data_IF_528143788561
#
_entry.id   IF_528143788561
#
_cell.length_a   1.000
_cell.length_b   1.000
_cell.length_c   1.000
_cell.angle_alpha   90.00
_cell.angle_beta   90.00
_cell.angle_gamma   90.00
#
_symmetry.space_group_name_H-M   'P 1'
#
loop_
_entity.id
_entity.type
_entity.pdbx_description
1 polymer ?
#
# COMPACT_ATOMS: atom_id res chain seq x y z
N UNK A 1 1.35 19.71 -8.86
CA UNK A 1 1.54 19.13 -7.26
C UNK A 1 1.68 17.89 -7.30
N UNK A 2 2.80 16.81 -6.96
CA UNK A 2 2.86 15.56 -7.08
C UNK A 2 2.17 14.89 -6.03
N UNK A 3 1.71 13.71 -6.20
CA UNK A 3 0.80 12.75 -5.89
C UNK A 3 1.46 12.06 -5.08
N UNK A 4 1.24 11.86 -3.56
CA UNK A 4 1.99 11.12 -2.67
C UNK A 4 1.46 9.83 -2.35
N UNK A 5 3.00 8.95 -1.91
CA UNK A 5 2.00 7.25 -1.88
C UNK A 5 3.03 7.26 -1.01
N UNK A 6 2.27 6.64 -0.03
CA UNK A 6 2.98 5.80 1.12
C UNK A 6 3.17 4.33 1.43
N UNK A 7 4.17 3.64 1.07
CA UNK A 7 4.96 2.51 1.25
C UNK A 7 4.95 2.16 2.07
N UNK A 8 4.42 0.92 2.37
CA UNK A 8 4.43 -0.04 3.73
C UNK A 8 5.05 -1.21 3.94
N UNK A 9 6.00 -1.68 4.74
CA UNK A 9 6.87 -3.00 4.38
C UNK A 9 7.60 -3.15 5.50
N UNK A 10 8.00 -4.04 6.73
CA UNK A 10 8.50 -4.21 7.46
C UNK A 10 10.18 -4.64 7.01
N UNK A 11 10.16 -4.82 5.57
CA UNK A 11 11.72 -5.29 4.89
C UNK A 11 12.31 -3.92 4.52
N UNK A 12 13.20 -3.49 5.28
CA UNK A 12 13.90 -2.24 4.08
C UNK A 12 14.83 -2.46 2.86
N UNK A 13 14.45 -3.97 2.64
CA UNK A 13 15.33 -4.27 1.19
C UNK A 13 14.00 -3.96 0.25
N UNK A 14 13.21 -4.70 0.56
CA UNK A 14 11.54 -4.32 0.08
C UNK A 14 11.16 -3.14 -0.01
N UNK A 15 11.26 -2.56 0.77
CA UNK A 15 11.11 -1.01 0.90
C UNK A 15 11.57 -0.23 -0.59
N UNK A 16 13.25 -0.94 0.08
CA UNK A 16 13.77 0.02 -1.12
C UNK A 16 14.00 -0.02 -2.53
N UNK A 17 13.37 -1.84 -2.66
CA UNK A 17 12.94 -1.77 -4.03
C UNK A 17 11.76 -1.18 -4.64
N UNK A 18 10.70 -1.60 -3.84
CA UNK A 18 9.65 -0.76 -4.27
C UNK A 18 9.64 0.87 -4.69
N UNK A 19 10.14 1.56 -3.39
CA UNK A 19 10.36 3.17 -3.79
C UNK A 19 11.38 3.21 -5.08
N UNK A 20 12.09 2.55 -5.27
CA UNK A 20 13.10 2.73 -6.68
C UNK A 20 12.55 2.43 -7.67
N UNK A 21 11.96 1.95 -7.58
CA UNK A 21 10.72 1.66 -8.92
C UNK A 21 9.48 2.61 -8.59
N UNK A 22 9.02 3.18 -7.73
CA UNK A 22 7.78 4.37 -7.68
C UNK A 22 8.95 5.79 -8.01
N UNK A 23 10.32 5.99 -7.71
CA UNK A 23 10.78 7.31 -7.89
C UNK A 23 10.51 7.45 -9.31
N UNK A 24 10.28 6.08 -10.62
CA UNK A 24 10.73 6.58 -11.68
C UNK A 24 9.14 7.45 -12.32
N UNK A 25 8.21 7.23 -11.57
CA UNK A 25 7.16 8.23 -11.78
C UNK A 25 7.59 9.71 -11.06
N UNK A 26 6.42 10.67 -11.29
CA UNK A 26 6.20 11.79 -10.48
C UNK A 26 5.80 11.32 -9.12
N UNK A 27 6.19 10.94 -8.16
CA UNK A 27 5.73 10.68 -6.87
C UNK A 27 6.27 11.04 -5.94
N UNK A 28 5.98 11.60 -4.59
CA UNK A 28 6.88 11.93 -3.61
C UNK A 28 6.25 10.50 -2.75
N UNK A 29 7.11 10.18 -1.97
CA UNK A 29 7.26 8.67 -1.51
C UNK A 29 7.36 9.02 0.05
N UNK A 30 6.41 8.37 1.05
CA UNK A 30 6.49 8.46 2.49
C UNK A 30 6.67 7.16 2.87
N UNK A 31 7.15 6.79 4.09
CA UNK A 31 7.45 4.93 3.92
C UNK A 31 6.92 4.87 5.53
N UNK A 32 6.24 3.57 5.65
CA UNK A 32 6.34 3.14 6.96
C UNK A 32 6.64 1.79 7.16
N UNK A 33 6.89 1.16 8.31
CA UNK A 33 7.61 -0.52 8.77
C UNK A 33 6.12 -1.14 9.81
N UNK A 34 4.86 -0.72 9.90
CA UNK A 34 4.17 -1.99 10.12
C UNK A 34 2.82 -1.43 10.35
N UNK A 35 2.06 -2.03 10.68
CA UNK A 35 -0.04 -1.53 10.17
C UNK A 35 -0.21 -0.74 11.14
N UNK A 36 0.62 -0.61 12.68
CA UNK A 36 0.20 0.28 13.10
C UNK A 36 0.78 1.95 12.90
N UNK A 37 2.22 2.19 12.55
CA UNK A 37 2.73 3.18 11.79
C UNK A 37 2.09 3.29 10.39
N UNK A 38 1.81 2.47 9.76
CA UNK A 38 0.70 2.72 8.44
C UNK A 38 -0.16 4.18 8.85
N UNK A 39 -1.44 3.17 9.49
CA UNK A 39 -2.10 3.77 9.88
C UNK A 39 -1.75 5.37 10.43
N UNK A 40 -0.88 5.55 11.22
CA UNK A 40 -0.28 6.74 11.97
C UNK A 40 0.36 7.93 10.90
N UNK A 41 0.85 7.02 9.69
CA UNK A 41 1.40 8.30 9.11
C UNK A 41 0.15 8.77 8.25
N UNK A 42 -0.57 7.59 7.37
CA UNK A 42 -2.06 7.40 6.93
C UNK A 42 -2.21 9.14 7.20
N UNK A 43 -2.59 8.95 8.56
CA UNK A 43 -3.61 10.08 9.07
C UNK A 43 -2.83 11.18 9.35
N UNK A 44 -2.05 10.98 9.45
CA UNK A 44 -0.96 12.74 9.55
C UNK A 44 -0.29 13.12 7.98
N UNK A 45 -0.29 12.17 6.91
CA UNK A 45 0.55 12.80 5.40
C UNK A 45 -0.68 12.79 4.58
N UNK A 46 -1.93 11.67 4.92
CA UNK A 46 -3.01 11.89 3.69
C UNK A 46 -2.42 11.66 2.70
N UNK A 47 -1.60 10.67 2.06
CA UNK A 47 -1.39 10.42 1.00
C UNK A 47 -2.39 10.05 -0.24
N UNK A 48 -1.85 9.95 -1.28
CA UNK A 48 -2.96 9.66 -2.36
C UNK A 48 -3.31 8.38 -2.80
N UNK A 49 -2.40 7.84 -2.04
CA UNK A 49 -2.41 6.22 -2.64
C UNK A 49 -1.38 5.56 -1.50
N UNK A 50 -1.89 4.11 -1.25
CA UNK A 50 -1.27 3.61 0.51
C UNK A 50 -0.89 1.81 -0.77
N UNK A 51 0.34 2.08 -0.30
CA UNK A 51 0.90 0.59 -0.96
C UNK A 51 1.08 -0.46 0.21
N UNK A 52 0.44 -1.67 0.40
CA UNK A 52 0.94 -1.80 1.55
C UNK A 52 1.14 -3.49 1.51
N UNK A 53 2.47 -3.84 2.07
CA UNK A 53 2.43 -5.11 2.62
C UNK A 53 1.55 -6.20 3.54
N UNK A 54 1.22 -7.26 3.46
CA UNK A 54 -0.30 -8.16 4.27
C UNK A 54 0.87 -8.55 5.13
N UNK A 55 1.75 -9.43 5.47
CA UNK A 55 2.67 -9.44 6.63
C UNK A 55 3.66 -8.79 6.95
N UNK A 56 3.19 -8.08 7.92
CA UNK A 56 3.89 -7.64 8.84
C UNK A 56 3.59 -7.52 10.58
N UNK A 57 4.76 -7.88 11.24
CA UNK A 57 4.55 -7.00 12.79
C UNK A 57 3.51 -6.24 13.52
N UNK A 58 2.94 -6.92 15.24
CA UNK A 58 1.96 -5.75 15.23
C UNK A 58 0.72 -5.56 14.73
N UNK A 59 0.31 -5.48 13.55
CA UNK A 59 -1.29 -5.45 12.80
C UNK A 59 -0.47 -5.49 11.52
N UNK A 60 -1.22 -6.29 10.64
CA UNK A 60 -1.05 -7.24 9.45
C UNK A 60 -1.97 -5.96 8.14
N UNK A 61 -1.24 -6.03 7.14
CA UNK A 61 -2.08 -5.12 5.97
C UNK A 61 -3.51 -5.49 5.94
N UNK A 62 -3.89 -6.29 6.50
CA UNK A 62 -6.00 -6.69 5.95
C UNK A 62 -6.08 -6.19 7.00
N UNK A 63 -5.51 -5.89 8.65
CA UNK A 63 -6.07 -4.99 9.81
C UNK A 63 -6.09 -3.42 9.74
N UNK A 64 -4.84 -3.39 9.16
CA UNK A 64 -4.22 -1.86 8.86
C UNK A 64 -5.77 -1.03 7.96
N UNK A 65 -5.66 -1.84 7.11
CA UNK A 65 -6.73 -1.40 5.19
C UNK A 65 -8.14 -1.48 5.84
N UNK A 66 -8.82 -2.27 7.07
CA UNK A 66 -9.77 -2.61 7.30
C UNK A 66 -10.38 -1.08 8.32
N UNK A 67 -9.20 -0.64 9.18
CA UNK A 67 -8.80 0.19 10.39
C UNK A 67 -9.19 1.77 9.44
N UNK A 68 -7.99 1.52 8.09
CA UNK A 68 -8.50 2.80 7.43
C UNK A 68 -9.32 3.20 6.46
N UNK A 69 -9.78 2.11 6.26
CA UNK A 69 -11.40 2.52 5.51
C UNK A 69 -12.35 2.80 6.50
N UNK A 70 -12.32 2.50 7.41
CA UNK A 70 -13.33 2.84 9.08
C UNK A 70 -13.09 4.25 9.50
N UNK A 71 -12.23 5.01 9.08
CA UNK A 71 -11.59 6.66 9.59
C UNK A 71 -12.17 7.06 8.36
N UNK A 72 -12.92 8.66 9.05
CA UNK A 72 -13.22 9.13 8.42
C UNK A 72 -12.03 9.64 6.83
N UNK A 73 -11.09 10.30 8.21
CA UNK A 73 -9.43 10.94 7.33
C UNK A 73 -8.83 10.28 6.58
N UNK A 74 -9.20 8.66 6.17
CA UNK A 74 -7.97 7.86 5.39
C UNK A 74 -9.63 6.99 4.16
N UNK A 75 -10.44 7.18 5.04
CA UNK A 75 -11.50 5.72 4.49
C UNK A 75 -11.33 5.93 2.68
N UNK A 76 -11.33 7.47 1.92
CA UNK A 76 -11.20 7.76 0.53
C UNK A 76 -10.21 7.26 -0.01
N UNK A 77 -8.79 7.33 0.65
CA UNK A 77 -7.40 6.82 0.26
C UNK A 77 -7.74 5.41 -0.30
N UNK A 78 -6.98 5.21 -2.03
CA UNK A 78 -6.78 4.27 -2.23
C UNK A 78 -6.10 3.11 -2.12
N UNK A 79 -6.11 1.89 -1.58
CA UNK A 79 -5.07 1.06 -0.97
C UNK A 79 -4.70 0.12 -1.72
N UNK A 80 -4.11 -0.55 -1.95
CA UNK A 80 -3.28 -1.65 -2.97
C UNK A 80 -2.20 -2.59 -2.05
N UNK A 81 -2.87 -3.78 -1.67
CA UNK A 81 -2.25 -4.70 -0.70
C UNK A 81 -1.50 -5.38 -1.97
N UNK A 82 0.36 -6.10 -1.21
CA UNK A 82 1.02 -6.74 -1.82
C UNK A 82 1.15 -7.93 -0.89
N UNK A 83 0.89 -8.98 -1.84
CA UNK A 83 0.64 -10.36 -1.63
C UNK A 83 1.79 -11.10 -1.94
N UNK A 84 2.05 -12.13 -0.88
CA UNK A 84 3.02 -13.50 -1.67
C UNK A 84 2.44 -13.96 -2.76
N UNK A 85 3.00 -14.78 -3.84
CA UNK A 85 2.50 -15.52 -4.52
C UNK A 85 1.87 -17.11 -4.01
N UNK A 86 1.26 -17.54 -4.38
CA UNK A 86 0.10 -18.71 -3.56
C UNK A 86 -0.46 -18.31 -2.53
N UNK A 87 -0.62 -17.38 -2.26
CA UNK A 87 -1.82 -17.01 -1.02
C UNK A 87 -3.26 -16.16 -1.42
N UNK A 88 -3.93 -17.08 -2.34
CA UNK A 88 -5.41 -16.75 -2.55
C UNK A 88 -5.50 -16.55 -1.84
N UNK A 89 -5.76 -17.40 -0.76
CA UNK A 89 -6.69 -17.04 0.23
C UNK A 89 -6.90 -15.31 0.77
N UNK A 90 -5.45 -15.25 0.94
CA UNK A 90 -5.45 -13.73 0.96
C UNK A 90 -6.09 -12.75 0.41
N UNK A 91 -6.34 -12.72 -0.89
CA UNK A 91 -6.53 -12.19 -1.93
C UNK A 91 -8.01 -11.95 -1.54
N UNK A 92 -8.68 -12.77 -1.05
CA UNK A 92 -10.43 -12.79 -0.49
C UNK A 92 -10.27 -11.86 0.55
N UNK A 93 -9.49 -12.02 1.79
CA UNK A 93 -9.46 -11.40 2.93
C UNK A 93 -9.23 -9.89 2.54
N UNK A 94 -8.27 -9.53 1.55
CA UNK A 94 -7.91 -8.01 1.13
C UNK A 94 -8.80 -7.40 0.76
N UNK A 95 -9.85 -8.09 -0.30
CA UNK A 95 -11.33 -7.31 -0.70
C UNK A 95 -12.34 -7.69 0.18
N UNK A 96 -12.37 -8.54 0.98
CA UNK A 96 -13.12 -8.20 2.28
C UNK A 96 -12.60 -7.05 3.04
N UNK A 97 -11.41 -6.70 3.48
CA UNK A 97 -10.78 -5.43 4.14
C UNK A 97 -10.85 -4.22 3.51
N UNK A 98 -11.15 -3.88 2.48
CA UNK A 98 -11.95 -2.92 1.86
C UNK A 98 -10.70 -2.07 0.70
N UNK A 99 -9.33 -3.31 0.46
CA UNK A 99 -8.88 -2.67 -0.49
C UNK A 99 -9.37 -2.41 -1.81
N UNK A 100 -8.13 -1.83 -2.29
CA UNK A 100 -9.26 -1.45 -4.00
C UNK A 100 -8.56 -2.00 -5.34
N UNK A 101 -7.19 -2.61 -4.90
CA UNK A 101 -6.24 -3.88 -5.70
C UNK A 101 -5.27 -4.32 -5.09
N UNK A 102 -3.84 -5.16 -5.41
CA UNK A 102 -3.43 -5.96 -5.30
C UNK A 102 -2.20 -6.18 -6.00
N UNK A 103 -1.11 -6.40 -5.63
CA UNK A 103 0.37 -6.75 -6.53
C UNK A 103 0.43 -8.22 -5.74
N UNK A 104 0.81 -8.99 -6.86
CA UNK A 104 1.81 -10.53 -5.85
C UNK A 104 3.06 -10.33 -5.91
N UNK A 105 3.44 -10.87 -5.16
CA UNK A 105 5.31 -10.72 -5.32
C UNK A 105 5.82 -12.10 -5.95
N UNK A 106 6.78 -11.90 -6.53
CA UNK A 106 8.03 -11.03 -7.06
C UNK A 106 7.13 -9.50 -7.69
N UNK A 107 7.90 -8.92 -7.25
CA UNK A 107 6.42 -7.58 -8.02
C UNK A 107 7.01 -7.59 -9.53
N UNK A 108 6.31 -7.26 -10.66
CA UNK A 108 6.95 -6.65 -11.74
C UNK A 108 6.50 -4.94 -11.62
N UNK A 109 8.05 -4.49 -11.88
CA UNK A 109 7.93 -3.47 -12.35
C UNK A 109 6.60 -2.05 -13.13
N UNK A 110 6.44 -3.01 -14.20
CA UNK A 110 5.65 -2.04 -14.81
C UNK A 110 3.93 -2.16 -14.43
N UNK A 111 3.76 -3.75 -13.81
CA UNK A 111 2.69 -3.88 -13.48
C UNK A 111 1.91 -2.88 -11.91
N UNK A 112 3.58 -2.94 -11.43
CA UNK A 112 2.64 -2.03 -10.71
C UNK A 112 2.89 -0.12 -10.96
N UNK A 113 3.49 0.02 -11.76
CA UNK A 113 3.48 1.27 -11.98
C UNK A 113 2.22 1.51 -12.94
N UNK A 114 2.18 0.41 -13.72
CA UNK A 114 0.20 0.87 -13.95
C UNK A 114 -0.95 0.82 -13.11
N UNK A 115 -0.77 0.03 -12.12
CA UNK A 115 -1.87 0.41 -10.80
C UNK A 115 -2.09 1.19 -10.31
N UNK A 116 -0.93 1.66 -9.57
CA UNK A 116 -0.21 3.32 -8.92
C UNK A 116 -1.02 4.18 -10.37
N UNK A 117 -0.99 4.11 -11.34
CA UNK A 117 -1.52 5.45 -12.46
C UNK A 117 -2.93 5.06 -12.07
N UNK A 118 -3.74 3.72 -12.54
CA UNK A 118 -5.07 4.13 -12.66
C UNK A 118 -5.90 4.09 -11.32
N UNK A 119 -5.14 4.33 -10.06
CA UNK A 119 -5.97 4.44 -8.82
C UNK A 119 -5.73 5.84 -8.38
N UNK A 120 -4.39 6.67 -9.00
CA UNK A 120 -3.85 7.74 -8.61
C UNK A 120 -4.68 8.71 -9.53
N UNK A 121 -4.36 8.65 -10.68
CA UNK A 121 -4.65 9.66 -11.72
C UNK A 121 -6.32 9.90 -12.17
N UNK A 122 -7.20 9.62 -11.19
CA UNK A 122 -8.39 9.93 -11.31
C UNK A 122 -8.91 11.32 -10.87
#
# INVERSE_FOLDING_TARGET
MKKKILVVDDSRTALFMVTTILRKGPYELVTAHDGQQAVEVASAERPDLILMDVIMPRKTGFEACRELKQREDTKAIPVILVTTRGEEENVESGFASGCNDYVTKPINAQELLAKVRDHIAS
#
